data_IF_419059219837
#
_entry.id   IF_419059219837
#
_cell.length_a   1.000
_cell.length_b   1.000
_cell.length_c   1.000
_cell.angle_alpha   90.00
_cell.angle_beta   90.00
_cell.angle_gamma   90.00
#
_symmetry.space_group_name_H-M   'P 1'
#
loop_
_entity.id
_entity.type
_entity.pdbx_description
1 polymer ?
#
# COMPACT_ATOMS: atom_id res chain seq x y z
N UNK A 1 -1.13 61.54 19.77
CA UNK A 1 -0.71 61.28 18.81
C UNK A 1 -0.97 59.52 18.64
N UNK A 2 -2.23 59.06 18.21
CA UNK A 2 -2.59 57.90 18.39
C UNK A 2 -2.36 57.04 17.27
N UNK A 3 -1.97 55.74 17.86
CA UNK A 3 -1.35 54.59 17.30
C UNK A 3 -2.66 53.49 16.89
N UNK A 4 -3.49 53.57 16.14
CA UNK A 4 -4.05 52.13 15.65
C UNK A 4 -3.62 50.83 15.71
N UNK A 5 -3.77 50.01 16.36
CA UNK A 5 -3.68 48.32 16.04
C UNK A 5 -4.55 47.91 15.35
N UNK A 6 -4.41 47.32 14.32
CA UNK A 6 -4.63 46.14 13.41
C UNK A 6 -4.29 45.04 13.70
N UNK A 7 -5.10 44.65 14.52
CA UNK A 7 -5.09 42.91 14.60
C UNK A 7 -5.61 42.12 13.67
N UNK A 8 -4.74 41.99 12.45
CA UNK A 8 -5.29 40.27 11.15
C UNK A 8 -4.98 39.70 12.02
N UNK A 9 -6.40 38.61 12.66
CA UNK A 9 -6.70 37.41 12.74
C UNK A 9 -6.39 36.45 11.65
N UNK A 10 -5.58 36.29 10.99
CA UNK A 10 -4.89 35.41 10.20
C UNK A 10 -5.35 33.54 10.61
N UNK A 11 -6.43 33.57 10.10
CA UNK A 11 -7.03 32.33 10.26
C UNK A 11 -7.04 31.24 9.30
N UNK A 12 -5.61 30.78 8.83
CA UNK A 12 -5.39 30.17 7.51
C UNK A 12 -5.53 28.77 8.64
N UNK A 13 -6.50 28.38 8.40
CA UNK A 13 -6.48 26.59 9.13
C UNK A 13 -5.82 25.65 7.49
N UNK A 14 -4.66 25.77 7.96
CA UNK A 14 -3.45 25.03 7.54
C UNK A 14 -4.43 23.40 7.08
N UNK A 15 -5.12 23.10 6.16
CA UNK A 15 -5.64 21.63 6.14
C UNK A 15 -3.73 20.91 5.89
N UNK A 16 -3.48 20.08 7.29
CA UNK A 16 -2.17 19.27 6.91
C UNK A 16 -2.35 18.55 5.91
N UNK A 17 -1.36 18.33 5.37
CA UNK A 17 -1.57 17.12 4.30
C UNK A 17 -0.73 16.25 4.28
N UNK A 18 -0.73 15.16 4.41
CA UNK A 18 -0.41 13.85 5.05
C UNK A 18 -0.45 12.46 3.91
N UNK A 19 0.36 12.29 3.94
CA UNK A 19 1.39 11.05 2.42
C UNK A 19 1.45 12.47 1.99
N UNK A 20 2.85 12.77 1.20
CA UNK A 20 2.94 13.69 0.70
C UNK A 20 1.29 13.84 -0.49
N UNK A 21 0.75 15.01 -0.01
CA UNK A 21 -0.67 15.37 -0.52
C UNK A 21 -1.85 13.89 -0.70
N UNK A 22 -2.06 13.85 0.21
CA UNK A 22 -2.94 12.64 0.99
C UNK A 22 -3.58 13.23 2.16
N UNK A 23 -4.31 12.34 2.44
CA UNK A 23 -5.50 12.56 3.63
C UNK A 23 -5.43 11.45 4.46
N UNK A 24 -5.95 11.68 5.83
CA UNK A 24 -6.48 10.63 7.08
C UNK A 24 -7.26 9.23 5.80
N UNK A 25 -6.92 7.87 6.61
CA UNK A 25 -7.93 7.27 5.79
C UNK A 25 -8.57 6.74 7.15
N UNK A 26 -9.87 6.71 6.21
CA UNK A 26 -11.06 6.20 6.92
C UNK A 26 -10.63 5.12 7.46
N UNK A 27 -11.32 5.00 9.07
CA UNK A 27 -10.74 3.74 9.97
C UNK A 27 -11.11 2.38 9.09
N UNK A 28 -10.10 1.19 9.48
CA UNK A 28 -10.58 0.20 8.51
C UNK A 28 -11.05 0.29 7.17
N UNK A 29 -10.87 0.96 6.24
CA UNK A 29 -10.52 1.14 4.71
C UNK A 29 -9.85 0.22 3.87
N UNK A 30 -8.35 -0.09 4.55
CA UNK A 30 -7.66 -1.14 3.99
C UNK A 30 -7.50 -1.93 4.61
N UNK A 31 -8.67 -2.99 4.81
CA UNK A 31 -8.52 -4.32 5.96
C UNK A 31 -7.15 -4.93 5.42
N UNK A 32 -6.40 -4.89 4.64
CA UNK A 32 -5.09 -6.30 3.33
C UNK A 32 -4.02 -5.40 4.13
N UNK A 33 -4.14 -3.67 4.46
CA UNK A 33 -2.89 -3.15 5.51
C UNK A 33 -2.33 -3.91 5.99
N UNK A 34 -0.65 -4.04 6.03
CA UNK A 34 -0.02 -4.07 7.64
C UNK A 34 1.15 -3.36 7.46
N UNK A 35 1.26 -3.23 9.21
CA UNK A 35 2.59 -2.53 9.25
C UNK A 35 3.62 -3.41 9.46
N UNK A 36 4.74 -3.56 8.78
CA UNK A 36 5.66 -4.01 9.32
C UNK A 36 6.87 -3.15 10.41
N UNK A 37 6.69 -3.90 11.69
CA UNK A 37 7.63 -3.08 12.54
C UNK A 37 8.66 -4.16 13.09
N UNK A 38 10.29 -3.37 12.83
CA UNK A 38 10.99 -3.64 13.80
C UNK A 38 10.55 -3.67 15.11
N UNK A 39 10.95 -4.14 16.12
CA UNK A 39 11.45 -4.71 17.17
C UNK A 39 12.56 -4.88 18.07
N UNK A 40 12.91 -3.78 18.87
CA UNK A 40 14.22 -3.99 19.69
C UNK A 40 13.70 -3.28 21.07
N UNK A 41 14.06 -4.60 22.06
CA UNK A 41 13.72 -4.94 23.16
C UNK A 41 11.99 -4.58 23.58
N UNK A 42 11.21 -3.23 24.36
CA UNK A 42 10.09 -3.30 24.05
C UNK A 42 9.41 -2.06 23.31
N UNK A 43 10.53 -1.51 21.89
CA UNK A 43 10.18 -0.71 21.26
C UNK A 43 10.04 -1.46 19.95
N UNK A 44 8.75 -0.67 19.19
CA UNK A 44 8.36 -1.09 18.16
C UNK A 44 7.94 -0.20 17.13
N UNK A 45 8.65 0.20 16.22
CA UNK A 45 8.93 0.96 14.84
C UNK A 45 8.55 0.38 13.49
N UNK A 46 8.03 1.20 12.51
CA UNK A 46 7.28 1.18 11.47
C UNK A 46 8.15 1.00 10.52
N UNK A 47 8.69 0.41 9.62
CA UNK A 47 9.61 0.58 8.80
C UNK A 47 9.34 0.34 6.93
N UNK A 48 8.43 -0.29 6.32
CA UNK A 48 7.63 -1.14 5.65
C UNK A 48 6.07 -1.51 5.74
N UNK A 49 5.65 -1.36 4.69
CA UNK A 49 4.10 -1.80 4.71
C UNK A 49 4.17 -2.92 3.93
N UNK A 50 2.96 -4.06 4.01
CA UNK A 50 2.75 -5.33 3.49
C UNK A 50 1.09 -5.60 2.82
N UNK A 51 0.88 -6.65 2.38
CA UNK A 51 -0.34 -6.89 1.97
C UNK A 51 -0.95 -8.28 2.61
N UNK A 52 -1.54 -8.73 3.08
CA UNK A 52 -2.11 -9.91 3.16
C UNK A 52 -2.68 -10.80 2.11
N UNK A 53 -2.32 -11.77 2.21
CA UNK A 53 -2.26 -12.56 1.16
C UNK A 53 -3.25 -13.44 1.32
N UNK A 54 -3.93 -14.20 2.19
CA UNK A 54 -4.07 -15.09 3.08
C UNK A 54 -3.59 -15.06 4.47
N UNK A 55 -4.25 -16.01 5.34
CA UNK A 55 -3.84 -16.47 6.96
C UNK A 55 -2.30 -16.31 7.18
N UNK A 56 -1.68 -16.42 6.59
CA UNK A 56 -0.25 -16.88 6.87
C UNK A 56 0.80 -15.74 5.77
N UNK A 57 0.15 -15.20 4.79
CA UNK A 57 1.42 -14.96 3.96
C UNK A 57 0.79 -13.92 3.60
N UNK A 58 2.10 -12.50 3.79
CA UNK A 58 1.85 -11.09 3.02
C UNK A 58 3.15 -10.60 2.45
N UNK A 59 2.55 -10.08 1.23
CA UNK A 59 3.92 -9.82 -0.20
C UNK A 59 3.54 -8.02 0.47
N UNK A 60 5.75 -7.81 0.23
CA UNK A 60 6.15 -6.85 0.26
C UNK A 60 7.50 -6.69 -0.15
N UNK A 61 8.29 -6.02 -0.35
CA UNK A 61 9.02 -5.25 -1.22
C UNK A 61 10.19 -6.29 -0.77
N UNK A 62 11.64 -6.78 -1.74
CA UNK A 62 12.48 -7.73 -1.24
C UNK A 62 13.31 -6.28 -0.46
N UNK A 63 13.81 -5.52 -0.44
CA UNK A 63 14.05 -4.42 -0.25
C UNK A 63 14.13 -4.01 1.47
N UNK A 64 12.75 -4.35 2.04
CA UNK A 64 12.60 -4.09 3.36
C UNK A 64 13.21 -5.23 3.93
N UNK A 65 13.19 -6.52 3.48
CA UNK A 65 13.48 -7.61 4.21
C UNK A 65 15.34 -8.13 3.91
N UNK A 66 15.65 -7.18 3.02
CA UNK A 66 17.22 -7.95 1.97
C UNK A 66 18.41 -6.66 2.50
N UNK A 67 18.12 -5.26 2.22
CA UNK A 67 19.04 -4.04 2.46
C UNK A 67 19.36 -3.66 3.56
N UNK A 68 18.42 -3.59 5.01
CA UNK A 68 18.97 -3.47 6.13
C UNK A 68 19.23 -4.34 6.68
N UNK A 69 20.63 -4.45 7.24
CA UNK A 69 21.17 -5.20 8.26
C UNK A 69 20.81 -4.92 9.52
N UNK A 70 19.87 -3.93 9.93
CA UNK A 70 19.37 -3.83 11.34
C UNK A 70 17.57 -4.72 10.68
N UNK A 71 17.57 -4.72 9.31
CA UNK A 71 16.09 -5.32 9.53
C UNK A 71 16.34 -7.00 9.59
N UNK A 72 17.30 -7.45 9.35
CA UNK A 72 18.07 -9.00 8.83
C UNK A 72 18.19 -9.42 11.15
N UNK A 73 18.40 -8.04 11.51
CA UNK A 73 19.09 -8.76 12.70
C UNK A 73 17.60 -8.60 13.46
N UNK A 74 16.86 -7.84 13.54
CA UNK A 74 15.96 -7.22 14.86
C UNK A 74 14.87 -8.54 14.37
N UNK A 75 13.97 -8.99 15.20
CA UNK A 75 12.46 -9.72 15.18
C UNK A 75 11.47 -8.51 14.05
N UNK A 76 10.77 -8.91 13.75
CA UNK A 76 9.90 -8.48 13.07
C UNK A 76 8.25 -8.80 13.00
N UNK A 77 7.67 -7.54 13.64
CA UNK A 77 6.19 -8.21 13.48
C UNK A 77 5.29 -7.14 12.29
N UNK A 78 4.22 -8.22 12.14
CA UNK A 78 3.14 -7.69 11.31
C UNK A 78 2.06 -7.12 11.95
N UNK A 79 1.52 -5.42 11.92
CA UNK A 79 0.36 -4.82 12.81
C UNK A 79 -0.46 -5.36 11.67
N UNK A 80 -1.93 -5.59 11.97
CA UNK A 80 -3.07 -5.42 10.14
C UNK A 80 -4.31 -4.70 11.46
N UNK A 81 -5.22 -4.44 10.85
CA UNK A 81 -6.26 -4.54 11.81
C UNK A 81 -6.40 -2.61 12.67
N UNK A 82 -5.53 -1.96 12.04
CA UNK A 82 -4.62 -0.49 12.93
C UNK A 82 -5.18 0.25 12.60
N UNK A 83 -5.63 2.04 12.20
CA UNK A 83 -5.30 2.95 11.67
C UNK A 83 -3.55 3.42 12.46
N UNK A 84 -3.69 3.10 13.10
CA UNK A 84 -2.32 3.90 14.28
C UNK A 84 -1.36 3.02 14.50
N UNK A 85 0.36 3.38 13.95
CA UNK A 85 1.15 2.62 14.01
C UNK A 85 1.59 2.37 15.77
N UNK A 86 1.06 3.24 16.48
CA UNK A 86 1.81 3.60 17.99
C UNK A 86 0.31 2.71 18.76
N UNK A 87 -0.85 3.05 18.49
CA UNK A 87 -1.94 2.16 19.17
C UNK A 87 -2.37 1.64 18.54
N UNK A 88 -2.54 0.32 18.58
CA UNK A 88 -3.19 -1.47 17.49
C UNK A 88 -5.14 -1.26 17.85
N UNK A 89 -5.13 -0.39 19.03
CA UNK A 89 -6.28 -1.03 19.39
C UNK A 89 -6.78 -2.37 20.07
N UNK A 90 -8.24 -2.36 20.48
CA UNK A 90 -8.68 -3.75 20.63
C UNK A 90 -9.17 -4.86 19.47
N UNK A 91 -8.52 -4.45 18.12
CA UNK A 91 -8.39 -5.05 16.88
C UNK A 91 -7.78 -5.26 16.14
N UNK A 92 -6.88 -4.68 16.88
CA UNK A 92 -5.10 -4.99 16.13
C UNK A 92 -4.68 -6.42 16.16
N UNK A 93 -4.18 -6.98 15.18
CA UNK A 93 -3.28 -8.67 15.47
C UNK A 93 -2.09 -8.29 15.02
N UNK A 94 -0.92 -8.49 16.30
CA UNK A 94 0.51 -8.37 16.04
C UNK A 94 1.11 -9.85 15.86
N UNK A 95 1.36 -9.44 14.58
CA UNK A 95 1.81 -11.53 14.52
C UNK A 95 3.55 -11.37 13.85
N UNK A 96 4.05 -11.68 15.28
CA UNK A 96 5.26 -12.11 14.38
C UNK A 96 5.68 -12.94 12.88
N UNK A 97 6.91 -12.44 12.18
CA UNK A 97 7.49 -12.76 11.00
C UNK A 97 8.17 -14.44 11.22
N UNK A 98 7.92 -15.36 10.59
CA UNK A 98 8.48 -16.60 11.27
C UNK A 98 9.53 -16.87 9.86
N UNK A 99 9.35 -16.09 8.73
CA UNK A 99 10.24 -16.16 7.10
C UNK A 99 10.30 -15.05 6.25
N UNK A 100 11.36 -14.98 6.15
CA UNK A 100 11.32 -13.76 4.71
C UNK A 100 12.15 -14.21 3.57
N UNK A 101 11.27 -14.23 2.66
CA UNK A 101 11.66 -14.56 1.90
C UNK A 101 11.40 -13.48 -0.02
N UNK A 102 12.80 -12.95 0.32
CA UNK A 102 12.75 -11.88 -1.28
C UNK A 102 12.85 -12.58 -2.35
N UNK A 103 12.52 -12.09 -3.57
CA UNK A 103 12.44 -13.00 -4.78
C UNK A 103 14.20 -13.14 -4.87
N UNK A 104 14.36 -14.45 -5.55
CA UNK A 104 15.68 -15.05 -5.60
C UNK A 104 16.79 -14.30 -6.65
N UNK A 105 16.15 -13.05 -7.57
CA UNK A 105 16.46 -12.71 -8.77
C UNK A 105 16.96 -11.78 -8.47
N UNK A 106 16.36 -10.80 -6.66
CA UNK A 106 16.92 -9.69 -6.64
C UNK A 106 18.10 -8.93 -5.96
N UNK A 107 18.50 -8.56 -6.62
CA UNK A 107 20.21 -7.97 -6.49
C UNK A 107 20.56 -7.04 -5.59
N UNK A 108 19.57 -6.28 -5.12
CA UNK A 108 19.42 -5.34 -3.57
C UNK A 108 19.77 -3.66 -5.10
N UNK A 109 19.31 -2.68 -4.12
CA UNK A 109 19.82 -1.14 -4.48
C UNK A 109 18.07 -1.42 -5.37
N UNK A 110 17.82 -0.26 -6.23
CA UNK A 110 17.11 0.07 -7.07
C UNK A 110 17.15 -0.44 -8.35
N UNK A 111 16.21 -1.46 -8.36
CA UNK A 111 16.01 -2.43 -9.69
C UNK A 111 14.94 -3.68 -10.29
N UNK A 112 14.97 -4.08 -10.45
CA UNK A 112 13.83 -4.99 -10.93
C UNK A 112 13.85 -6.44 -9.79
N UNK A 113 13.14 -6.77 -9.32
CA UNK A 113 12.37 -7.97 -8.47
C UNK A 113 12.53 -7.80 -7.05
N UNK A 114 11.91 -6.16 -7.08
CA UNK A 114 12.14 -5.81 -5.44
C UNK A 114 10.67 -6.27 -5.23
N UNK A 115 10.81 -7.59 -4.74
CA UNK A 115 9.35 -8.32 -4.40
C UNK A 115 9.83 -9.75 -2.85
N UNK A 116 9.07 -9.49 -2.52
CA UNK A 116 9.50 -10.58 -1.21
C UNK A 116 8.12 -11.27 -0.49
N UNK A 117 7.77 -12.63 0.03
CA UNK A 117 6.96 -13.10 0.86
C UNK A 117 7.40 -13.28 2.13
N UNK A 118 6.67 -12.72 3.08
CA UNK A 118 6.59 -13.26 4.18
C UNK A 118 5.67 -14.12 5.12
N UNK A 119 6.08 -15.05 6.06
CA UNK A 119 5.33 -15.98 6.42
C UNK A 119 4.88 -15.33 7.57
N UNK A 120 4.15 -15.73 8.37
CA UNK A 120 3.61 -15.16 9.79
C UNK A 120 3.84 -16.37 10.90
N UNK A 121 4.16 -16.33 12.11
CA UNK A 121 4.20 -16.82 13.11
C UNK A 121 3.24 -18.04 13.27
N UNK A 122 1.84 -17.22 13.26
CA UNK A 122 0.49 -17.48 13.91
C UNK A 122 -0.67 -16.98 12.63
N UNK A 123 -1.49 -17.88 12.20
CA UNK A 123 -2.30 -17.22 11.10
C UNK A 123 -2.96 -15.92 11.30
N UNK A 124 -3.45 -14.66 10.73
CA UNK A 124 -4.02 -13.85 11.26
C UNK A 124 -6.04 -14.41 11.35
N UNK A 125 -6.44 -13.61 12.04
CA UNK A 125 -8.00 -14.11 12.28
C UNK A 125 -8.66 -12.88 11.17
N UNK A 126 -9.22 -13.40 10.09
CA UNK A 126 -10.05 -12.74 9.44
C UNK A 126 -11.25 -12.04 10.30
N UNK A 127 -11.47 -10.76 10.22
CA UNK A 127 -12.23 -9.95 10.40
C UNK A 127 -12.83 -8.62 9.30
N UNK A 128 -13.64 -8.01 10.34
CA UNK A 128 -13.91 -6.62 9.18
C UNK A 128 -13.01 -6.17 9.28
N UNK A 129 -11.95 -5.57 10.06
CA UNK A 129 -10.87 -4.85 9.73
C UNK A 129 -9.32 -5.77 9.45
N UNK A 130 -9.60 -6.86 9.22
CA UNK A 130 -8.40 -7.56 8.43
C UNK A 130 -8.84 -8.43 7.77
N UNK A 131 -8.43 -8.75 6.35
CA UNK A 131 -8.84 -8.97 5.41
C UNK A 131 -7.80 -9.30 4.34
N UNK A 132 -8.10 -10.50 3.43
CA UNK A 132 -6.88 -10.56 2.45
C UNK A 132 -7.29 -9.41 1.36
N UNK A 133 -6.12 -9.52 0.60
CA UNK A 133 -6.51 -8.65 -0.86
C UNK A 133 -6.18 -9.68 -2.02
N UNK A 134 -7.23 -9.13 -3.26
CA UNK A 134 -6.97 -9.64 -4.30
C UNK A 134 -5.60 -9.43 -5.18
N UNK A 135 -5.43 -10.86 -6.22
CA UNK A 135 -4.34 -11.01 -6.92
C UNK A 135 -4.40 -10.69 -8.27
N UNK A 136 -3.84 -9.63 -9.29
CA UNK A 136 -4.10 -9.47 -10.28
C UNK A 136 -3.86 -10.33 -11.61
N UNK A 137 -4.45 -11.83 -11.26
CA UNK A 137 -4.45 -12.61 -12.36
C UNK A 137 -4.28 -12.85 -13.82
N UNK A 138 -5.60 -11.99 -13.76
CA UNK A 138 -5.69 -12.01 -15.47
C UNK A 138 -6.53 -10.88 -15.59
N UNK A 139 -6.44 -9.64 -14.67
CA UNK A 139 -6.60 -8.17 -14.62
C UNK A 139 -6.06 -7.09 -15.46
N UNK A 140 -5.89 -6.56 -16.18
CA UNK A 140 -5.41 -5.70 -17.23
C UNK A 140 -5.40 -4.16 -16.41
N UNK A 141 -4.35 -3.54 -16.29
CA UNK A 141 -4.35 -2.45 -15.83
C UNK A 141 -5.78 -1.38 -16.22
N UNK A 142 -6.60 -0.46 -16.13
CA UNK A 142 -7.10 -0.01 -16.94
C UNK A 142 -6.71 1.61 -16.63
N UNK A 143 -7.31 2.49 -17.04
CA UNK A 143 -6.75 4.03 -16.90
C UNK A 143 -7.64 4.72 -15.76
N UNK A 144 -8.14 4.08 -14.80
CA UNK A 144 -8.62 4.55 -14.13
C UNK A 144 -8.07 4.62 -12.94
N UNK A 145 -8.57 5.62 -11.89
CA UNK A 145 -7.69 6.20 -10.52
C UNK A 145 -7.13 4.80 -9.66
N UNK A 146 -5.99 5.20 -9.27
CA UNK A 146 -5.47 4.05 -8.18
C UNK A 146 -5.21 4.40 -6.51
N UNK A 147 -5.19 3.51 -5.77
CA UNK A 147 -4.82 4.11 -4.51
C UNK A 147 -3.71 3.54 -3.77
N UNK A 148 -3.02 4.54 -3.00
CA UNK A 148 -2.04 4.23 -2.29
C UNK A 148 -2.12 4.64 -0.89
N UNK A 149 -2.11 4.00 0.01
CA UNK A 149 -2.13 3.98 1.37
C UNK A 149 -1.32 3.33 2.44
N UNK A 150 -1.11 4.20 3.30
CA UNK A 150 0.61 3.67 3.93
C UNK A 150 0.63 4.92 5.96
N UNK A 151 1.62 4.37 5.73
CA UNK A 151 2.20 5.42 6.99
C UNK A 151 3.50 6.26 6.65
N UNK A 152 4.12 5.99 5.39
CA UNK A 152 4.98 6.99 5.11
C UNK A 152 5.01 8.08 5.62
N UNK A 153 6.67 8.78 5.28
CA UNK A 153 6.62 9.91 5.96
C UNK A 153 5.76 11.15 5.37
N UNK A 154 5.49 12.20 6.02
CA UNK A 154 5.18 12.87 5.31
C UNK A 154 5.88 13.90 4.12
N UNK A 155 6.99 14.18 4.78
CA UNK A 155 8.10 14.76 4.08
C UNK A 155 9.22 14.37 4.34
N UNK A 156 10.44 14.36 3.00
CA UNK A 156 11.53 14.28 3.41
C UNK A 156 12.30 14.83 4.41
N UNK A 157 13.10 14.19 5.60
CA UNK A 157 13.65 15.06 6.30
C UNK A 157 15.49 14.23 6.49
N UNK A 158 16.19 15.54 6.91
CA UNK A 158 17.53 14.78 6.71
C UNK A 158 18.25 13.65 8.12
N UNK A 159 17.37 13.78 8.70
CA UNK A 159 17.66 13.11 10.36
C UNK A 159 16.68 11.85 10.57
N UNK A 160 15.59 12.39 10.84
CA UNK A 160 14.47 11.38 11.26
C UNK A 160 12.82 11.75 10.11
N UNK A 161 12.69 10.30 9.83
CA UNK A 161 11.33 10.48 9.45
C UNK A 161 10.37 11.11 9.74
N UNK A 162 9.53 11.82 9.61
CA UNK A 162 8.14 12.68 10.01
C UNK A 162 7.04 11.32 9.81
N UNK A 163 6.92 10.26 10.31
CA UNK A 163 6.16 9.68 10.52
C UNK A 163 4.50 9.59 10.87
N UNK A 164 3.62 9.77 10.25
CA UNK A 164 2.23 9.97 10.86
C UNK A 164 1.68 8.91 11.82
N UNK A 165 1.46 9.09 12.46
CA UNK A 165 0.35 7.74 13.74
C UNK A 165 -0.54 7.22 12.82
N UNK A 166 -1.59 8.29 11.92
CA UNK A 166 -2.68 7.73 11.22
C UNK A 166 -2.19 7.34 10.10
N UNK A 167 -2.96 5.97 9.49
CA UNK A 167 -2.70 5.77 8.08
C UNK A 167 -3.42 6.76 7.04
N UNK A 168 -2.54 6.86 6.17
CA UNK A 168 -2.79 8.03 4.90
C UNK A 168 -3.46 7.41 4.05
N UNK A 169 -4.17 8.01 2.89
CA UNK A 169 -4.19 7.48 1.53
C UNK A 169 -4.33 8.61 0.41
N UNK A 170 -4.01 8.42 -0.52
CA UNK A 170 -3.96 9.31 -1.44
C UNK A 170 -4.68 8.28 -3.02
N UNK A 171 -5.65 9.31 -3.69
CA UNK A 171 -5.24 8.62 -5.46
C UNK A 171 -4.50 9.38 -6.28
N UNK A 172 -3.93 8.34 -6.66
CA UNK A 172 -3.08 8.62 -8.08
C UNK A 172 -3.45 7.87 -9.33
N UNK A 173 -2.55 8.35 -10.65
CA UNK A 173 -2.98 7.83 -11.78
C UNK A 173 -2.16 7.28 -12.35
N UNK A 174 -1.92 6.10 -13.29
CA UNK A 174 -0.99 5.58 -13.72
C UNK A 174 -0.18 6.20 -14.55
N UNK A 175 0.86 6.01 -14.67
CA UNK A 175 1.67 7.33 -16.45
C UNK A 175 2.48 5.56 -17.24
N UNK A 176 2.36 6.05 -18.07
CA UNK A 176 2.80 5.04 -19.27
C UNK A 176 4.15 4.89 -18.71
N UNK A 177 4.88 3.64 -19.34
CA UNK A 177 6.55 3.09 -19.06
C UNK A 177 7.31 4.33 -19.72
N UNK A 178 6.93 4.88 -21.39
CA UNK A 178 7.55 5.83 -21.88
C UNK A 178 7.55 7.25 -21.28
N UNK A 179 6.64 7.50 -20.79
CA UNK A 179 6.30 9.06 -19.49
C UNK A 179 7.33 8.80 -18.17
N UNK A 180 6.98 7.56 -18.19
CA UNK A 180 8.26 7.71 -16.81
C UNK A 180 9.45 7.64 -16.79
N UNK A 181 9.87 6.53 -18.21
CA UNK A 181 11.15 6.37 -18.14
C UNK A 181 11.98 8.46 -18.64
N UNK A 182 11.29 8.72 -19.45
CA UNK A 182 11.64 9.74 -19.97
C UNK A 182 11.41 11.27 -18.27
N UNK A 183 10.65 10.62 -17.11
CA UNK A 183 10.37 11.90 -16.47
C UNK A 183 11.58 11.20 -15.20
N UNK A 184 12.37 10.15 -15.49
CA UNK A 184 13.35 9.56 -14.26
C UNK A 184 14.57 9.95 -15.19
N UNK A 185 15.22 9.92 -17.11
CA UNK A 185 15.74 10.25 -17.38
C UNK A 185 16.18 12.22 -17.19
N UNK A 186 14.94 12.53 -17.44
CA UNK A 186 14.78 14.31 -16.97
C UNK A 186 16.06 14.48 -15.29
N UNK A 187 15.65 13.85 -14.94
CA UNK A 187 15.70 14.11 -13.19
C UNK A 187 17.09 13.61 -12.73
N UNK A 188 17.27 12.52 -12.93
CA UNK A 188 18.61 11.87 -12.70
C UNK A 188 19.87 12.61 -13.12
N UNK A 189 20.94 12.27 -12.13
CA UNK A 189 22.29 12.61 -12.66
C UNK A 189 22.71 11.99 -13.95
N UNK A 190 23.59 12.62 -14.72
CA UNK A 190 24.04 12.44 -16.00
C UNK A 190 24.57 11.26 -16.65
N UNK A 191 25.47 10.88 -14.83
CA UNK A 191 26.25 9.20 -15.09
C UNK A 191 25.60 8.42 -14.62
N UNK A 192 24.06 8.07 -14.02
CA UNK A 192 23.15 7.37 -13.42
C UNK A 192 22.97 6.77 -14.78
N UNK A 193 22.77 5.19 -14.29
CA UNK A 193 21.69 4.17 -15.74
C UNK A 193 20.21 4.70 -14.76
N UNK A 194 19.14 4.50 -15.74
CA UNK A 194 18.50 4.97 -14.88
C UNK A 194 17.80 3.05 -15.08
N UNK A 195 17.26 2.78 -14.08
CA UNK A 195 16.72 1.32 -13.01
C UNK A 195 15.72 1.08 -14.06
N UNK A 196 14.85 1.87 -14.18
CA UNK A 196 13.70 1.26 -14.61
C UNK A 196 13.32 -0.02 -16.01
N UNK A 197 12.73 -0.97 -15.14
CA UNK A 197 12.61 -2.07 -16.37
C UNK A 197 10.72 -2.03 -16.71
N UNK A 198 10.46 -1.99 -18.13
CA UNK A 198 9.56 -1.90 -18.85
C UNK A 198 8.16 -3.47 -18.23
N UNK A 199 9.29 -4.52 -17.75
CA UNK A 199 8.23 -6.02 -17.75
C UNK A 199 7.91 -5.86 -16.24
N UNK A 200 9.42 -5.12 -15.03
CA UNK A 200 9.22 -5.84 -13.93
C UNK A 200 8.35 -4.47 -13.06
N UNK A 201 8.61 -3.08 -13.38
CA UNK A 201 7.81 -2.17 -13.40
C UNK A 201 6.85 -1.60 -13.46
N UNK A 202 6.24 -0.53 -12.93
CA UNK A 202 4.73 0.34 -12.83
C UNK A 202 5.26 1.93 -12.33
N UNK A 203 4.53 2.72 -12.66
CA UNK A 203 4.57 3.84 -12.36
C UNK A 203 3.26 4.94 -12.34
N UNK A 204 3.39 5.89 -10.98
CA UNK A 204 2.02 6.29 -10.60
C UNK A 204 2.96 7.93 -10.89
N UNK A 205 1.68 9.10 -11.30
CA UNK A 205 2.47 10.30 -10.79
C UNK A 205 1.49 10.76 -10.18
N UNK A 206 1.31 12.48 -9.63
CA UNK A 206 1.40 12.98 -10.48
C UNK A 206 2.91 13.80 -11.02
N UNK A 207 3.08 13.86 -12.21
CA UNK A 207 4.25 14.43 -12.20
C UNK A 207 4.42 15.93 -12.00
N UNK A 208 3.85 16.78 -11.57
CA UNK A 208 3.32 18.27 -11.44
C UNK A 208 4.16 18.28 -9.75
N UNK A 209 4.51 16.90 -9.24
CA UNK A 209 4.80 16.99 -8.01
C UNK A 209 3.82 17.11 -6.53
N UNK A 210 3.80 16.63 -5.38
CA UNK A 210 3.36 16.78 -4.39
C UNK A 210 2.54 16.00 -3.64
N UNK A 211 2.62 14.68 -4.86
CA UNK A 211 1.86 13.45 -4.38
C UNK A 211 2.76 12.22 -4.61
N UNK A 212 3.51 11.88 -3.63
CA UNK A 212 4.07 10.45 -4.08
C UNK A 212 4.24 9.73 -2.60
N UNK A 213 4.57 8.31 -2.95
CA UNK A 213 5.08 7.26 -1.48
C UNK A 213 6.30 8.18 -1.27
N UNK A 214 6.31 7.88 0.16
CA UNK A 214 7.90 8.02 0.81
C UNK A 214 8.37 7.01 2.20
N UNK A 215 9.20 7.65 2.49
CA UNK A 215 10.22 6.47 3.61
C UNK A 215 9.24 5.95 4.42
N UNK A 216 9.31 4.69 4.57
CA UNK A 216 7.84 3.91 5.48
C UNK A 216 6.55 3.67 4.26
N UNK A 217 6.57 4.08 3.26
CA UNK A 217 5.51 3.35 2.42
C UNK A 217 6.08 1.83 1.82
N UNK A 218 7.11 1.94 1.60
CA UNK A 218 7.91 0.68 1.19
C UNK A 218 7.63 -0.80 1.17
N UNK A 219 7.25 -1.62 0.19
CA UNK A 219 6.00 -2.73 0.27
C UNK A 219 5.11 -2.61 0.37
N UNK A 220 4.12 -1.73 0.74
CA UNK A 220 2.76 -0.87 0.28
C UNK A 220 2.50 -1.83 -0.93
N UNK A 221 1.14 -1.76 -1.09
CA UNK A 221 0.54 -1.94 -1.93
C UNK A 221 -0.24 -0.11 -2.40
N UNK A 222 -0.38 -0.33 -4.12
CA UNK A 222 -1.02 0.01 -4.82
C UNK A 222 -1.88 -0.60 -5.36
N UNK A 223 -2.79 -0.11 -5.11
CA UNK A 223 -4.80 -0.94 -5.34
C UNK A 223 -5.39 0.00 -6.38
N UNK A 224 -5.82 -1.13 -7.01
CA UNK A 224 -7.07 -0.39 -8.05
C UNK A 224 -8.69 -0.92 -7.48
N UNK A 225 -9.74 -0.29 -7.28
CA UNK A 225 -11.12 -1.05 -6.46
C UNK A 225 -11.57 -1.47 -8.05
N UNK A 226 -11.73 -2.87 -7.83
CA UNK A 226 -12.13 -3.24 -9.39
C UNK A 226 -13.36 -4.15 -9.05
N UNK A 227 -14.58 -3.95 -10.13
CA UNK A 227 -15.53 -4.66 -10.18
C UNK A 227 -15.80 -5.95 -10.11
N UNK A 228 -16.12 -7.18 -9.18
CA UNK A 228 -16.41 -8.38 -9.30
C UNK A 228 -16.60 -9.05 -10.37
N UNK A 229 -17.39 -8.19 -11.37
CA UNK A 229 -17.81 -8.87 -12.41
C UNK A 229 -16.53 -9.09 -13.46
N UNK A 230 -15.25 -8.50 -13.28
CA UNK A 230 -14.41 -8.01 -14.07
C UNK A 230 -12.93 -9.19 -13.60
N UNK A 231 -13.73 -9.68 -12.29
CA UNK A 231 -12.50 -10.86 -12.05
C UNK A 231 -12.89 -12.37 -12.42
N UNK A 232 -12.18 -13.31 -12.68
CA UNK A 232 -12.38 -14.56 -13.01
C UNK A 232 -12.70 -15.28 -11.52
N UNK A 233 -13.01 -16.42 -11.78
CA UNK A 233 -13.74 -17.11 -10.37
C UNK A 233 -12.50 -17.91 -9.93
N UNK A 234 -10.97 -17.92 -10.14
CA UNK A 234 -9.40 -18.27 -10.14
C UNK A 234 -9.14 -17.39 -9.05
N UNK A 235 -9.31 -16.17 -9.28
CA UNK A 235 -8.48 -15.14 -8.14
C UNK A 235 -9.02 -14.91 -6.84
N UNK A 236 -10.32 -15.94 -6.42
CA UNK A 236 -10.15 -16.23 -5.51
C UNK A 236 -9.37 -17.16 -4.70
N UNK A 237 -8.60 -16.62 -3.82
CA UNK A 237 -7.72 -16.91 -2.61
C UNK A 237 -8.41 -17.27 -1.08
N UNK A 238 -9.63 -17.87 -0.87
CA UNK A 238 -10.07 -18.26 0.45
C UNK A 238 -11.93 -17.43 0.15
N UNK A 239 -12.28 -19.31 0.80
CA UNK A 239 -13.82 -19.01 0.94
C UNK A 239 -13.84 -18.08 2.63
N UNK A 240 -13.57 -17.41 2.77
CA UNK A 240 -13.23 -16.43 4.00
C UNK A 240 -13.89 -15.04 3.52
N UNK A 241 -14.22 -14.91 2.33
CA UNK A 241 -15.11 -13.44 1.72
C UNK A 241 -16.43 -13.60 1.57
N UNK A 242 -16.99 -14.96 1.11
CA UNK A 242 -18.22 -14.76 0.59
C UNK A 242 -19.09 -15.21 1.83
N UNK A 243 -18.22 -16.12 2.79
CA UNK A 243 -19.08 -16.54 3.92
C UNK A 243 -20.00 -14.96 5.02
N UNK A 244 -19.39 -14.03 4.66
CA UNK A 244 -19.83 -12.67 5.33
C UNK A 244 -20.58 -12.00 4.60
N UNK A 245 -21.11 -12.35 3.33
CA UNK A 245 -21.72 -11.53 2.64
C UNK A 245 -22.98 -12.26 2.16
N UNK A 246 -22.97 -13.75 2.40
CA UNK A 246 -24.14 -14.14 2.03
C UNK A 246 -25.09 -13.72 3.13
N UNK A 247 -24.67 -13.78 4.22
CA UNK A 247 -25.45 -13.69 5.94
C UNK A 247 -26.17 -12.28 5.84
N UNK A 248 -25.67 -11.14 4.72
CA UNK A 248 -25.84 -9.70 4.38
C UNK A 248 -26.68 -9.49 3.30
N UNK A 249 -27.10 -10.41 2.53
CA UNK A 249 -27.64 -10.63 1.04
C UNK A 249 -28.62 -11.15 1.25
N UNK A 250 -28.70 -12.42 2.24
CA UNK A 250 -30.27 -12.95 3.11
C UNK A 250 -31.10 -11.64 3.87
N UNK A 251 -30.32 -11.24 4.68
CA UNK A 251 -31.20 -9.85 4.92
C UNK A 251 -31.86 -9.22 4.86
N UNK A 252 -31.16 -8.56 3.39
CA UNK A 252 -31.76 -7.26 2.77
C UNK A 252 -32.39 -8.08 1.60
N UNK A 253 -32.59 -9.44 0.97
CA UNK A 253 -33.10 -9.74 0.14
C UNK A 253 -34.71 -9.85 0.60
N UNK A 254 -34.50 -9.79 2.25
CA UNK A 254 -36.22 -10.29 2.80
C UNK A 254 -37.05 -8.51 2.93
N UNK A 255 -35.50 -7.65 2.95
CA UNK A 255 -36.24 -6.65 3.08
C UNK A 255 -36.43 -5.70 2.15
N UNK A 256 -35.87 -6.12 0.74
CA UNK A 256 -36.06 -5.67 -0.50
C UNK A 256 -37.78 -6.23 -1.30
N UNK A 257 -37.92 -7.28 -0.67
CA UNK A 257 -39.37 -7.90 -1.23
C UNK A 257 -40.82 -6.86 -1.18
N UNK A 258 -39.99 -6.02 -0.14
CA UNK A 258 -41.79 -4.83 -0.16
C UNK A 258 -41.34 -3.59 -0.71
N UNK A 259 -40.04 -3.09 -1.33
CA UNK A 259 -40.14 -1.72 -1.99
C UNK A 259 -39.09 -1.98 -3.40
N UNK A 260 -39.89 -2.39 -4.39
CA UNK A 260 -39.26 -2.21 -6.21
C UNK A 260 -39.46 -0.77 -6.48
N UNK A 261 -38.44 0.25 -6.36
CA UNK A 261 -38.53 0.91 -6.75
C UNK A 261 -36.56 1.24 -7.33
N UNK A 262 -36.73 1.03 -8.41
CA UNK A 262 -35.13 1.68 -9.07
C UNK A 262 -33.80 1.45 -8.07
N UNK A 263 -33.52 0.62 -7.59
CA UNK A 263 -32.02 -0.03 -7.32
C UNK A 263 -30.91 0.18 -8.28
N UNK A 264 -30.56 1.13 -8.61
CA UNK A 264 -29.04 1.12 -9.22
C UNK A 264 -28.09 0.04 -8.29
N UNK A 265 -28.55 -1.09 -9.50
CA UNK A 265 -27.33 -2.28 -8.43
C UNK A 265 -25.80 -1.66 -8.62
N UNK A 266 -25.36 -1.09 -7.39
CA UNK A 266 -24.10 -0.73 -6.91
C UNK A 266 -23.01 -1.84 -6.99
N UNK A 267 -22.35 -1.70 -8.35
CA UNK A 267 -21.77 -3.00 -8.54
C UNK A 267 -20.72 -3.00 -7.76
N UNK A 268 -20.17 -4.07 -7.12
CA UNK A 268 -19.79 -4.47 -6.00
C UNK A 268 -18.24 -4.48 -6.27
N UNK A 269 -17.13 -3.60 -5.86
CA UNK A 269 -15.75 -3.46 -6.18
C UNK A 269 -15.03 -3.96 -5.00
N UNK A 270 -13.80 -4.44 -5.18
CA UNK A 270 -12.93 -5.54 -4.60
C UNK A 270 -11.78 -4.60 -4.61
N UNK A 271 -10.70 -4.76 -3.82
CA UNK A 271 -9.07 -4.35 -4.03
C UNK A 271 -8.53 -5.13 -4.55
N UNK A 272 -7.92 -4.70 -5.62
CA UNK A 272 -6.88 -5.46 -6.41
C UNK A 272 -5.68 -5.36 -6.41
N UNK A 273 -4.17 -5.40 -5.54
CA UNK A 273 -3.06 -5.14 -5.75
C UNK A 273 -2.32 -5.32 -7.01
N UNK A 274 -1.99 -4.17 -7.23
CA UNK A 274 -1.69 -3.96 -8.82
C UNK A 274 -0.25 -3.67 -8.74
N UNK A 275 0.77 -3.13 -7.59
CA UNK A 275 2.13 -2.72 -7.53
C UNK A 275 2.46 -3.07 -5.92
N UNK A 276 3.49 -2.70 -5.98
CA UNK A 276 4.37 -2.75 -4.35
C UNK A 276 5.29 -1.83 -4.43
N UNK A 277 4.84 -1.14 -3.62
CA UNK A 277 6.31 0.22 -3.50
C UNK A 277 7.63 -0.24 -3.54
N UNK A 278 8.54 0.61 -4.43
CA UNK A 278 9.54 -0.28 -4.75
C UNK A 278 10.53 1.03 -4.42
N UNK A 279 10.45 2.11 -5.17
CA UNK A 279 11.20 3.58 -4.81
C UNK A 279 10.81 4.70 -5.35
N UNK A 280 11.81 5.49 -5.20
CA UNK A 280 11.21 7.10 -5.78
C UNK A 280 12.20 7.69 -5.43
N UNK A 281 12.20 8.99 -6.32
CA UNK A 281 12.90 9.79 -6.12
C UNK A 281 12.99 10.77 -4.72
N UNK A 282 13.88 11.23 -4.18
CA UNK A 282 14.30 12.29 -3.09
C UNK A 282 14.36 13.59 -3.47
N UNK A 283 13.68 14.78 -3.11
CA UNK A 283 12.80 14.67 -1.75
C UNK A 283 11.29 14.36 -2.29
N UNK A 284 10.46 13.39 -1.54
CA UNK A 284 9.62 12.54 -2.07
C UNK A 284 8.17 14.09 -2.47
N UNK A 285 7.62 13.56 -3.31
CA UNK A 285 7.03 14.76 -4.33
C UNK A 285 7.02 15.79 -5.01
N UNK A 286 8.81 15.24 -5.00
CA UNK A 286 9.74 16.44 -6.28
C UNK A 286 9.26 16.77 -7.67
N UNK A 287 9.03 17.53 -7.49
CA UNK A 287 8.45 17.48 -9.73
C UNK A 287 9.26 17.28 -11.23
N UNK A 288 8.14 16.34 -11.36
CA UNK A 288 9.06 15.39 -12.41
C UNK A 288 9.37 14.04 -12.07
N UNK A 289 9.14 13.61 -10.42
CA UNK A 289 9.48 12.30 -9.88
C UNK A 289 8.16 11.74 -10.04
N UNK A 290 7.84 10.69 -10.68
CA UNK A 290 7.25 9.30 -10.48
C UNK A 290 7.33 8.46 -9.19
N UNK A 291 6.84 7.82 -8.38
CA UNK A 291 6.57 6.80 -7.40
C UNK A 291 6.21 5.46 -8.87
N UNK A 292 8.05 4.61 -8.22
CA UNK A 292 7.65 3.36 -9.12
C UNK A 292 7.25 2.08 -8.19
N UNK A 293 6.90 0.98 -8.54
CA UNK A 293 5.90 -0.15 -7.90
C UNK A 293 6.80 -1.19 -8.92
N UNK A 294 7.15 -1.84 -8.21
CA UNK A 294 7.07 -3.59 -8.63
C UNK A 294 5.56 -3.95 -9.03
N UNK A 295 5.58 -4.51 -10.52
CA UNK A 295 4.56 -5.07 -11.02
C UNK A 295 3.97 -6.55 -10.58
N UNK A 296 2.73 -6.45 -9.74
CA UNK A 296 3.12 -7.92 -9.07
C UNK A 296 2.36 -8.81 -10.49
N UNK A 297 1.64 -8.41 -11.82
CA UNK A 297 1.60 -9.24 -12.28
C UNK A 297 2.41 -10.50 -13.05
N UNK A 298 3.94 -9.90 -13.03
CA UNK A 298 4.80 -10.84 -13.44
C UNK A 298 5.41 -11.38 -12.24
N UNK A 299 5.26 -11.47 -11.09
CA UNK A 299 5.36 -12.20 -10.52
C UNK A 299 4.16 -13.20 -9.84
N UNK A 300 3.56 -13.56 -10.63
CA UNK A 300 2.64 -14.21 -9.87
C UNK A 300 2.94 -15.69 -9.80
N UNK A 301 3.58 -15.95 -10.72
CA UNK A 301 4.72 -17.63 -10.67
C UNK A 301 5.24 -17.76 -9.36
N UNK A 302 6.18 -16.39 -8.72
CA UNK A 302 6.81 -16.15 -7.48
C UNK A 302 5.61 -16.43 -6.71
N UNK A 303 4.76 -16.04 -6.62
CA UNK A 303 3.83 -15.89 -5.28
C UNK A 303 2.97 -16.76 -5.31
N UNK A 304 2.60 -17.13 -6.35
CA UNK A 304 1.76 -18.67 -6.37
C UNK A 304 2.51 -19.87 -5.59
N UNK A 305 3.70 -20.13 -5.68
CA UNK A 305 4.73 -20.85 -5.02
C UNK A 305 4.88 -20.76 -3.88
N UNK A 306 4.01 -20.10 -3.12
CA UNK A 306 3.82 -20.11 -1.78
C UNK A 306 2.43 -19.99 -1.27
N UNK A 307 1.51 -19.51 -2.09
CA UNK A 307 0.32 -19.62 -1.51
C UNK A 307 0.28 -21.04 -1.42
N UNK A 308 0.57 -21.81 -2.26
CA UNK A 308 0.18 -23.47 -2.52
C UNK A 308 0.76 -24.14 -1.42
N UNK A 309 1.34 -23.55 0.26
CA UNK A 309 1.91 -24.43 0.82
C UNK A 309 1.49 -23.56 2.22
#
# INVERSE_FOLDING_TARGET
>A
MTLMNSTVQDRTSSAETRIVGGFEAKPYSHPYLVSLQLRFLWIRFHFCGGSILNENWILTAAHCVEESWIAKLLPMDAVAGTNSINNFGIKGQVIPIKKRIPHPSYAGGIGPHDIAMLRTQAPFQFTKEVRPIYLPRNYKIDDNTMELAGWGALRTTVFIPDVPDRLQEVSVKHISYNECYSAIESIKDKEEYNPLDEKAHMCTGPLTGGIAACSGDSGGPLIQMVPVTKLDSYDYSGDAYDDYLDVKTESILNDIQENIEEVHEEVRKVPVVLGVVSWGMAPCGLRGAPTVYTKVSEYMKFIDKYLST
#
